data_IF_384324776620
#
_entry.id   IF_384324776620
#
_cell.length_a   1.000
_cell.length_b   1.000
_cell.length_c   1.000
_cell.angle_alpha   90.00
_cell.angle_beta   90.00
_cell.angle_gamma   90.00
#
_symmetry.space_group_name_H-M   'P 1'
#
loop_
_entity.id
_entity.type
_entity.pdbx_description
1 polymer ?
#
# COMPACT_ATOMS: atom_id res chain seq x y z
N UNK A 1 -1.95 16.48 15.00
CA UNK A 1 -1.47 16.43 13.91
C UNK A 1 -2.98 17.33 12.63
N UNK A 2 -2.48 18.52 12.00
CA UNK A 2 -3.83 19.04 11.12
C UNK A 2 -4.05 18.42 10.40
N UNK A 3 -5.08 18.44 9.87
CA UNK A 3 -6.05 17.52 8.49
C UNK A 3 -7.00 17.31 8.94
N UNK A 4 -8.15 16.77 8.14
CA UNK A 4 -9.58 16.74 8.43
C UNK A 4 -9.26 14.80 8.27
N UNK A 5 -10.41 14.41 8.88
CA UNK A 5 -10.24 12.51 9.19
C UNK A 5 -10.70 12.53 8.00
N UNK A 6 -10.79 11.39 7.04
CA UNK A 6 -10.92 11.07 6.23
C UNK A 6 -10.70 9.00 6.34
N UNK A 7 -12.17 8.90 5.22
CA UNK A 7 -12.14 7.42 5.45
C UNK A 7 -12.06 7.01 4.01
N UNK A 8 -11.53 5.83 3.36
CA UNK A 8 -11.63 5.50 2.01
C UNK A 8 -11.20 4.21 1.64
N UNK A 9 -12.34 3.36 0.94
CA UNK A 9 -12.31 1.80 0.84
C UNK A 9 -13.01 1.61 -0.56
N UNK A 10 -12.04 1.47 -0.96
CA UNK A 10 -11.28 0.70 -2.73
C UNK A 10 -11.54 -0.79 -2.90
N UNK A 11 -12.40 -1.38 -4.05
CA UNK A 11 -11.90 -2.86 -4.10
C UNK A 11 -11.56 -2.53 -5.74
N UNK A 12 -10.69 -3.26 -6.29
CA UNK A 12 -10.69 -3.60 -7.78
C UNK A 12 -10.51 -5.17 -8.62
N UNK A 13 -10.73 -5.49 -9.35
CA UNK A 13 -10.76 -6.43 -9.98
C UNK A 13 -9.71 -6.69 -10.74
N UNK A 14 -8.60 -8.02 -10.50
CA UNK A 14 -7.28 -8.02 -11.20
C UNK A 14 -7.40 -9.05 -12.00
N UNK A 15 -6.58 -9.18 -12.73
CA UNK A 15 -6.26 -10.76 -13.61
C UNK A 15 -4.94 -11.19 -12.81
N UNK A 16 -4.87 -11.38 -11.29
CA UNK A 16 -3.86 -12.13 -10.63
C UNK A 16 -4.07 -12.92 -9.76
N UNK A 17 -2.95 -13.81 -9.45
CA UNK A 17 -3.17 -15.13 -7.99
C UNK A 17 -3.01 -14.33 -6.80
N UNK A 18 -3.72 -14.95 -5.97
CA UNK A 18 -3.13 -14.67 -4.87
C UNK A 18 -1.78 -14.63 -4.25
N UNK A 19 -1.47 -15.35 -5.12
CA UNK A 19 0.55 -15.54 -4.41
C UNK A 19 0.95 -13.87 -5.02
N UNK A 20 0.60 -14.07 -6.51
CA UNK A 20 1.45 -12.70 -7.67
C UNK A 20 1.22 -11.22 -6.26
N UNK A 21 -0.33 -11.21 -5.87
CA UNK A 21 -0.89 -10.08 -5.56
C UNK A 21 0.28 -9.68 -4.03
N UNK A 22 0.07 -11.07 -3.11
CA UNK A 22 1.05 -11.17 -1.90
C UNK A 22 2.22 -10.55 -2.15
N UNK A 23 3.13 -11.29 -2.75
CA UNK A 23 4.56 -10.47 -3.46
C UNK A 23 4.57 -9.76 -3.57
N UNK A 24 3.80 -9.07 -4.81
CA UNK A 24 3.52 -7.41 -4.79
C UNK A 24 3.69 -6.52 -3.91
N UNK A 25 3.43 -6.87 -2.79
CA UNK A 25 2.85 -5.87 -1.41
C UNK A 25 3.73 -6.37 -0.52
N UNK A 26 4.33 -7.14 -0.50
CA UNK A 26 5.09 -7.70 0.86
C UNK A 26 6.38 -7.85 0.56
N UNK A 27 7.23 -8.02 -1.09
CA UNK A 27 8.66 -7.68 -1.54
C UNK A 27 8.60 -6.52 -1.76
N UNK A 28 9.63 -6.29 -0.90
CA UNK A 28 10.39 -4.58 -0.98
C UNK A 28 10.68 -4.37 -2.09
N UNK A 29 11.30 -5.14 -3.28
CA UNK A 29 12.05 -4.70 -4.64
C UNK A 29 10.37 -4.68 -5.36
N UNK A 30 9.60 -5.59 -5.08
CA UNK A 30 8.07 -5.45 -6.30
C UNK A 30 7.39 -3.94 -5.94
N UNK A 31 7.69 -3.70 -4.62
CA UNK A 31 6.63 -2.27 -3.70
C UNK A 31 7.03 -1.53 -4.29
N UNK A 32 8.53 -1.20 -4.14
CA UNK A 32 8.73 0.01 -4.94
C UNK A 32 8.94 0.69 -6.30
N UNK A 33 8.94 -0.64 -7.24
CA UNK A 33 8.45 -0.45 -8.67
C UNK A 33 6.91 -0.48 -8.93
N UNK A 34 6.07 -0.47 -8.05
CA UNK A 34 4.98 -0.14 -8.86
C UNK A 34 4.28 1.27 -8.02
N UNK A 35 4.84 1.49 -6.51
CA UNK A 35 4.62 2.48 -5.84
C UNK A 35 4.99 3.87 -6.26
N UNK A 36 6.33 4.18 -7.11
CA UNK A 36 6.54 5.00 -7.91
C UNK A 36 5.02 6.16 -7.69
N UNK A 37 5.36 7.44 -7.74
CA UNK A 37 6.27 8.05 -7.06
C UNK A 37 7.17 8.46 -5.38
N UNK A 38 6.41 7.38 -4.70
CA UNK A 38 7.25 7.84 -3.24
C UNK A 38 8.39 6.73 -3.18
N UNK A 39 9.16 7.78 -2.26
CA UNK A 39 10.78 6.92 -2.08
C UNK A 39 10.38 6.44 -0.76
N UNK A 40 11.11 5.22 -0.53
CA UNK A 40 11.03 4.67 0.43
C UNK A 40 12.30 4.73 1.13
N UNK A 41 12.89 4.49 2.87
CA UNK A 41 13.90 4.31 3.52
C UNK A 41 13.41 3.30 4.70
N UNK A 42 14.15 2.43 5.05
CA UNK A 42 14.49 1.88 5.75
C UNK A 42 13.40 0.34 5.62
N UNK A 43 13.31 -0.09 3.99
CA UNK A 43 12.70 -0.84 3.93
C UNK A 43 13.39 -2.42 4.09
N UNK A 44 13.18 -3.26 4.26
CA UNK A 44 13.30 -4.59 4.86
C UNK A 44 13.84 -5.33 3.44
N UNK A 45 14.17 -6.11 3.28
CA UNK A 45 13.86 -7.02 1.75
C UNK A 45 12.23 -7.65 1.90
N UNK A 46 11.53 -7.90 3.02
CA UNK A 46 10.66 -8.25 2.95
C UNK A 46 9.53 -7.66 3.92
N UNK A 47 8.55 -7.41 3.64
CA UNK A 47 7.83 -7.05 4.95
C UNK A 47 7.06 -8.35 6.14
N UNK A 48 7.62 -7.49 7.03
CA UNK A 48 6.81 -8.94 8.34
C UNK A 48 6.16 -7.67 9.53
N UNK A 49 5.71 -8.95 10.68
CA UNK A 49 5.03 -7.63 11.52
C UNK A 49 5.88 -7.26 12.49
N UNK A 50 5.64 -6.16 12.83
CA UNK A 50 6.56 -5.31 13.77
C UNK A 50 7.35 -4.46 12.87
N UNK A 51 7.67 -5.00 11.64
CA UNK A 51 8.68 -3.67 10.76
C UNK A 51 8.12 -2.73 10.82
N UNK A 52 9.39 -1.45 11.15
CA UNK A 52 8.86 0.38 10.28
C UNK A 52 9.57 0.05 9.34
N UNK A 53 8.95 0.99 7.94
CA UNK A 53 9.85 1.79 7.09
C UNK A 53 9.25 3.50 6.74
N UNK A 54 9.88 3.88 6.15
CA UNK A 54 9.16 5.26 5.83
C UNK A 54 8.82 5.54 4.53
N UNK A 55 7.80 6.29 3.81
CA UNK A 55 7.47 6.62 2.37
C UNK A 55 7.83 8.35 1.98
N UNK A 56 7.89 8.91 1.52
CA UNK A 56 8.19 10.12 0.77
C UNK A 56 7.53 10.50 -0.07
N UNK A 57 6.76 11.27 -0.09
CA UNK A 57 5.81 12.04 -1.74
C UNK A 57 6.66 13.66 -1.60
N UNK A 58 7.37 13.98 -2.26
CA UNK A 58 8.02 15.32 -1.85
C UNK A 58 8.47 15.53 -0.26
N UNK A 59 7.82 16.60 -0.06
CA UNK A 59 8.43 17.10 1.36
C UNK A 59 7.33 16.34 2.41
N UNK A 60 6.31 15.62 1.79
CA UNK A 60 6.03 14.68 3.49
C UNK A 60 5.95 13.46 3.32
N UNK A 61 6.54 13.06 4.66
CA UNK A 61 6.99 12.00 5.27
C UNK A 61 5.50 11.09 5.94
N UNK A 62 5.66 9.65 5.34
CA UNK A 62 4.72 8.81 6.08
C UNK A 62 5.34 8.12 6.61
N UNK A 63 5.47 7.37 7.87
CA UNK A 63 5.67 6.37 8.81
C UNK A 63 4.73 5.35 8.93
N UNK A 64 5.26 4.20 8.57
CA UNK A 64 4.17 2.58 8.31
C UNK A 64 5.02 2.00 9.43
N UNK A 65 4.07 0.94 10.12
CA UNK A 65 4.64 -0.05 10.74
C UNK A 65 3.36 -1.09 10.59
N UNK A 66 3.99 -2.33 10.04
CA UNK A 66 3.38 -2.99 10.14
C UNK A 66 2.69 -4.12 11.50
N UNK A 67 1.41 -3.84 11.52
CA UNK A 67 0.75 -3.96 12.42
C UNK A 67 0.42 -5.79 12.25
N UNK A 68 0.05 -5.90 11.40
CA UNK A 68 -0.69 -7.87 11.01
C UNK A 68 -0.19 -8.15 9.58
N UNK A 69 -0.22 -9.13 9.27
CA UNK A 69 -0.10 -9.88 7.96
C UNK A 69 -0.49 -11.46 7.98
N UNK A 70 -2.25 -11.39 8.16
CA UNK A 70 -2.76 -12.29 8.44
C UNK A 70 -4.02 -12.45 7.63
N UNK A 71 -4.17 -14.02 6.94
CA UNK A 71 -5.22 -14.52 6.38
C UNK A 71 -5.43 -13.26 4.93
N UNK A 72 -4.60 -13.07 4.12
CA UNK A 72 -4.62 -12.32 3.04
C UNK A 72 -4.85 -11.24 3.35
N UNK A 73 -4.42 -10.43 4.71
CA UNK A 73 -4.54 -8.82 4.46
C UNK A 73 -3.02 -8.62 5.52
N UNK A 74 -2.43 -7.09 4.72
CA UNK A 74 -1.98 -6.69 5.61
C UNK A 74 -2.17 -5.18 5.59
N UNK A 75 -1.96 -4.50 7.43
CA UNK A 75 -2.36 -3.76 8.23
C UNK A 75 -1.56 -3.08 8.48
N UNK A 76 -1.28 -1.52 8.22
CA UNK A 76 -0.05 -0.99 8.77
C UNK A 76 -0.59 0.28 9.23
N UNK A 77 -0.11 0.62 10.26
CA UNK A 77 -0.30 1.66 11.11
C UNK A 77 0.53 3.05 10.94
N UNK A 78 0.13 4.13 10.54
CA UNK A 78 0.47 5.52 9.66
C UNK A 78 0.76 6.30 10.89
N UNK A 79 1.46 7.35 10.57
CA UNK A 79 1.60 8.38 11.73
C UNK A 79 2.81 9.37 10.56
N UNK A 80 3.02 10.29 11.18
CA UNK A 80 3.47 11.77 10.76
C UNK A 80 2.43 12.71 9.41
N UNK A 81 2.82 12.16 8.29
CA UNK A 81 1.98 12.53 7.27
C UNK A 81 0.36 12.47 6.98
N UNK A 82 0.26 11.06 7.82
CA UNK A 82 -1.44 10.31 7.76
C UNK A 82 -1.02 9.89 9.36
N UNK A 83 -2.05 10.33 10.14
CA UNK A 83 -2.70 9.57 11.41
C UNK A 83 -3.82 8.81 11.36
N UNK A 84 -3.29 7.66 10.87
CA UNK A 84 -4.37 6.41 10.76
C UNK A 84 -3.94 5.04 10.29
N UNK A 85 -4.96 4.08 9.36
CA UNK A 85 -4.11 3.36 9.00
C UNK A 85 -4.60 2.76 7.71
N UNK A 86 -3.64 2.07 6.89
CA UNK A 86 -3.90 1.34 5.70
C UNK A 86 -4.24 -0.23 6.00
N UNK A 87 -5.03 -0.51 5.09
CA UNK A 87 -5.21 -2.46 4.77
C UNK A 87 -5.63 -2.91 3.75
N UNK A 88 -4.62 -3.74 3.52
CA UNK A 88 -4.53 -4.47 2.27
C UNK A 88 -5.34 -5.77 2.02
N UNK A 89 -6.23 -6.27 1.90
CA UNK A 89 -6.46 -7.36 1.76
C UNK A 89 -6.46 -7.63 0.32
N UNK A 90 -6.64 -9.11 0.20
CA UNK A 90 -6.57 -9.37 -1.44
C UNK A 90 -7.21 -10.91 -1.39
N UNK A 91 -7.31 -11.43 -2.78
CA UNK A 91 -7.36 -13.06 -3.01
C UNK A 91 -7.48 -13.28 -4.37
N UNK A 92 -7.70 -14.41 -5.09
CA UNK A 92 -7.70 -14.36 -6.38
C UNK A 92 -8.46 -13.86 -6.83
N UNK A 93 -8.30 -12.80 -8.02
CA UNK A 93 -8.77 -11.65 -8.61
C UNK A 93 -9.07 -10.64 -8.09
N UNK A 94 -8.80 -10.55 -7.10
CA UNK A 94 -9.04 -8.89 -6.24
C UNK A 94 -8.41 -8.44 -5.42
N UNK A 95 -8.75 -7.06 -4.91
CA UNK A 95 -6.92 -6.40 -4.24
C UNK A 95 -8.35 -5.53 -3.72
N UNK A 96 -8.34 -5.24 -2.32
CA UNK A 96 -8.71 -4.36 -1.48
C UNK A 96 -8.14 -2.95 -0.89
N UNK A 97 -8.53 -2.28 -0.62
CA UNK A 97 -7.52 -1.04 0.07
C UNK A 97 -8.33 -0.32 0.97
N UNK A 98 -8.18 -0.10 2.22
CA UNK A 98 -8.63 0.53 3.43
C UNK A 98 -8.49 1.55 3.59
N UNK A 99 -8.37 2.27 3.73
CA UNK A 99 -7.47 3.67 4.31
C UNK A 99 -8.82 4.79 4.92
N UNK A 100 -7.93 5.30 6.55
CA UNK A 100 -8.58 6.21 7.57
C UNK A 100 -7.71 6.45 7.87
N UNK A 101 -8.04 7.71 8.03
CA UNK A 101 -6.53 8.99 9.15
C UNK A 101 -7.10 10.45 8.87
N UNK A 102 -5.94 11.03 10.13
CA UNK A 102 -6.58 12.56 9.69
C UNK A 102 -5.30 12.77 9.31
N UNK A 103 -5.28 13.60 7.87
CA UNK A 103 -4.26 13.98 7.07
C UNK A 103 -4.90 15.68 6.40
N UNK A 104 -3.69 16.49 5.75
CA UNK A 104 -3.69 17.07 4.60
C UNK A 104 -3.79 16.61 3.23
N UNK A 105 -3.36 15.43 3.43
CA UNK A 105 -3.19 14.86 1.99
C UNK A 105 -4.42 14.21 1.28
N UNK A 106 -4.93 14.27 0.10
CA UNK A 106 -6.29 13.70 -0.29
C UNK A 106 -6.59 12.32 -0.56
N UNK A 107 -6.34 11.72 0.63
CA UNK A 107 -6.31 9.93 0.98
C UNK A 107 -6.56 8.90 -0.55
N UNK A 108 -7.78 9.85 -1.02
CA UNK A 108 -8.49 9.09 -1.68
C UNK A 108 -7.91 8.87 -3.20
N UNK A 109 -7.87 9.96 -3.42
CA UNK A 109 -6.52 10.42 -4.59
C UNK A 109 -5.38 9.34 -4.85
N UNK A 110 -4.48 9.23 -3.57
CA UNK A 110 -3.53 8.41 -3.04
C UNK A 110 -3.69 7.43 -3.67
N UNK A 111 -4.93 6.85 -2.63
CA UNK A 111 -5.56 5.36 -2.81
C UNK A 111 -5.62 4.68 -4.04
N UNK A 112 -6.71 5.62 -5.09
CA UNK A 112 -6.94 5.51 -6.32
C UNK A 112 -5.48 5.43 -7.52
N UNK A 113 -4.71 6.23 -7.10
CA UNK A 113 -3.61 6.33 -7.83
C UNK A 113 -2.67 5.20 -7.79
N UNK A 114 -2.22 4.47 -6.12
CA UNK A 114 -1.73 3.50 -5.86
C UNK A 114 -2.14 2.03 -6.61
N UNK A 115 -3.68 1.81 -6.43
CA UNK A 115 -4.87 1.09 -7.08
C UNK A 115 -4.53 0.73 -8.83
N UNK A 116 -4.11 1.86 -9.56
CA UNK A 116 -4.21 1.55 -10.46
C UNK A 116 -2.82 1.49 -10.90
N UNK A 117 -1.60 1.72 -9.85
CA UNK A 117 -0.38 1.63 -10.42
C UNK A 117 0.28 0.32 -10.10
N UNK A 118 -0.75 -0.32 -9.41
CA UNK A 118 -0.08 -2.08 -8.82
C UNK A 118 -1.17 -2.77 -9.97
N UNK A 119 -2.02 -2.40 -10.36
CA UNK A 119 -2.93 -3.39 -11.48
C UNK A 119 -2.54 -3.19 -12.64
N UNK A 120 -1.62 -2.47 -12.90
CA UNK A 120 -0.93 -2.12 -14.14
C UNK A 120 1.06 -2.73 -14.19
N UNK A 121 0.71 -3.05 -12.93
CA UNK A 121 1.86 -4.21 -12.92
C UNK A 121 1.27 -5.03 -13.11
N UNK A 122 0.73 -5.53 -12.13
CA UNK A 122 0.68 -6.44 -12.33
C UNK A 122 0.16 -7.51 -13.92
N UNK A 123 -1.03 -6.55 -14.92
CA UNK A 123 -0.56 -6.48 -15.97
C UNK A 123 0.38 -7.03 -16.46
N UNK A 124 1.73 -5.92 -16.37
CA UNK A 124 2.86 -6.15 -17.63
C UNK A 124 3.37 -7.35 -16.82
N UNK A 125 3.33 -7.76 -15.66
CA UNK A 125 4.19 -9.12 -15.14
C UNK A 125 3.44 -10.62 -15.48
N UNK A 126 1.89 -10.16 -15.91
CA UNK A 126 1.63 -11.51 -16.81
C UNK A 126 1.78 -11.27 -18.21
N UNK A 127 1.47 -10.22 -18.99
CA UNK A 127 2.15 -10.45 -20.16
C UNK A 127 3.70 -10.85 -20.43
N UNK A 128 4.42 -10.92 -19.33
CA UNK A 128 5.88 -11.00 -19.73
C UNK A 128 5.98 -12.62 -19.26
N UNK A 129 5.18 -13.58 -18.97
CA UNK A 129 5.38 -14.65 -19.18
C UNK A 129 5.75 -15.62 -20.07
#
# INVERSE_FOLDING_TARGET
>A
MLGNFQQSNLRIEVDAKEEEIRDSLLQSDRLKTWMWPQNFSSLPTILTSGTDFTSSLGLVKIEHQVESIEDNCLRLLLSNGIDGYHEWCWGDGWLQSRLEGISILPLNLGQTLSLFRLRQYLIAKSSSK
#
